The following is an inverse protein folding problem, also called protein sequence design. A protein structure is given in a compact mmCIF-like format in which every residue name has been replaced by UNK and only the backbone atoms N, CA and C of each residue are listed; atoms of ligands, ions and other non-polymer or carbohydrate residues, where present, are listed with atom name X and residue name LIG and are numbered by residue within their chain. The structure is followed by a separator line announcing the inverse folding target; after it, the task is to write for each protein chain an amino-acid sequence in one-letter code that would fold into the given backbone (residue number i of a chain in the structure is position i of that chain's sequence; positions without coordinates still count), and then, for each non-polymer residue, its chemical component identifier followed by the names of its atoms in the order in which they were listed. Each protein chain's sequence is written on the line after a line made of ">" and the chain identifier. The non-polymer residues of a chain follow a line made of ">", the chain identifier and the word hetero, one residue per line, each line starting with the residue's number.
data_IF_441872967741
#
_entry.id   IF_441872967741
#
_cell.length_a   1.000
_cell.length_b   1.000
_cell.length_c   1.000
_cell.angle_alpha   90.00
_cell.angle_beta   90.00
_cell.angle_gamma   90.00
#
_symmetry.space_group_name_H-M   'P 1'
#
loop_
_entity.id
_entity.type
_entity.pdbx_description
1 polymer ?
#
# COMPACT_ATOMS: atom_id res chain seq x y z
N UNK A 1 -33.98 -63.67 -16.32
CA UNK A 1 -33.20 -62.76 -17.36
C UNK A 1 -33.39 -61.29 -17.09
N UNK A 2 -32.36 -60.62 -15.93
CA UNK A 2 -32.48 -58.93 -16.05
C UNK A 2 -31.49 -58.81 -14.96
N UNK A 3 -29.92 -58.46 -15.63
CA UNK A 3 -29.04 -57.98 -15.19
C UNK A 3 -29.25 -56.30 -14.45
N UNK A 4 -29.21 -55.71 -13.73
CA UNK A 4 -29.40 -54.36 -13.13
C UNK A 4 -27.91 -53.54 -13.14
N UNK A 5 -27.60 -52.75 -13.95
CA UNK A 5 -26.33 -51.90 -13.88
C UNK A 5 -26.27 -50.75 -13.01
N UNK A 6 -25.66 -50.82 -11.62
CA UNK A 6 -25.03 -49.46 -10.86
C UNK A 6 -24.68 -48.54 -11.92
N UNK A 7 -25.07 -47.36 -11.75
CA UNK A 7 -24.80 -46.79 -12.73
C UNK A 7 -23.78 -45.61 -11.15
N UNK A 8 -22.51 -45.55 -11.29
CA UNK A 8 -21.76 -44.91 -9.96
C UNK A 8 -21.70 -43.49 -10.86
N UNK A 9 -21.97 -42.16 -10.14
CA UNK A 9 -21.71 -40.83 -10.49
C UNK A 9 -20.63 -40.56 -9.52
N UNK A 10 -19.56 -40.28 -10.46
CA UNK A 10 -18.80 -39.94 -9.62
C UNK A 10 -18.76 -38.51 -9.97
N UNK A 11 -19.42 -37.54 -8.98
CA UNK A 11 -19.14 -36.11 -8.42
C UNK A 11 -17.77 -35.42 -8.62
N UNK A 12 -17.24 -34.42 -9.42
CA UNK A 12 -15.53 -34.17 -9.48
C UNK A 12 -16.01 -33.15 -9.16
N UNK A 13 -15.86 -33.07 -7.46
CA UNK A 13 -15.67 -31.46 -6.85
C UNK A 13 -14.65 -30.94 -7.14
N UNK A 14 -15.00 -29.60 -7.83
CA UNK A 14 -14.04 -28.52 -8.22
C UNK A 14 -13.78 -27.76 -6.74
N UNK A 15 -12.64 -28.09 -6.08
CA UNK A 15 -11.92 -27.22 -5.23
C UNK A 15 -11.60 -25.87 -5.12
N UNK A 16 -12.01 -24.86 -4.76
CA UNK A 16 -11.89 -23.39 -5.04
C UNK A 16 -10.52 -23.65 -4.79
N UNK A 17 -9.52 -23.37 -5.90
CA UNK A 17 -8.18 -22.79 -5.91
C UNK A 17 -8.47 -21.30 -5.06
N UNK A 18 -8.12 -21.41 -3.55
CA UNK A 18 -8.18 -20.70 -2.44
C UNK A 18 -6.57 -19.63 -3.17
N UNK A 19 -6.27 -18.70 -3.61
CA UNK A 19 -4.86 -18.06 -3.47
C UNK A 19 -4.75 -17.90 -2.08
N UNK A 20 -3.66 -18.87 -2.13
CA UNK A 20 -2.75 -19.16 -0.59
C UNK A 20 -1.89 -18.02 -0.23
N UNK A 21 -2.56 -16.96 0.27
CA UNK A 21 -1.99 -15.70 0.60
C UNK A 21 -0.36 -16.33 1.52
N UNK A 22 0.74 -15.72 0.50
CA UNK A 22 1.71 -16.32 1.15
C UNK A 22 1.82 -16.03 3.17
N UNK A 23 2.59 -16.73 4.19
CA UNK A 23 2.51 -16.33 4.99
C UNK A 23 3.65 -15.47 5.69
N UNK A 24 4.46 -15.50 4.42
CA UNK A 24 6.04 -14.89 4.64
C UNK A 24 5.94 -13.06 4.73
N UNK A 25 6.30 -12.57 5.92
CA UNK A 25 6.08 -11.04 5.96
C UNK A 25 7.52 -10.34 5.91
N UNK A 26 7.89 -9.23 5.32
CA UNK A 26 9.14 -8.80 5.48
C UNK A 26 8.82 -7.47 6.37
N UNK A 27 7.59 -6.87 7.16
CA UNK A 27 7.46 -6.21 7.92
C UNK A 27 7.97 -6.19 8.48
N UNK A 28 8.61 -5.46 9.55
CA UNK A 28 8.83 -5.35 11.33
C UNK A 28 8.23 -5.67 11.98
N UNK A 29 8.07 -6.25 12.94
CA UNK A 29 6.81 -6.15 14.33
C UNK A 29 6.91 -4.66 14.62
N UNK A 30 5.49 -4.35 14.35
CA UNK A 30 5.16 -3.22 14.77
C UNK A 30 3.80 -3.43 16.26
N UNK A 31 4.10 -2.37 17.35
CA UNK A 31 3.35 -2.80 18.42
C UNK A 31 1.76 -2.63 17.92
N UNK A 32 0.37 -2.80 18.69
CA UNK A 32 -0.66 -2.98 18.09
C UNK A 32 -1.03 -1.12 18.32
N UNK A 33 -1.67 -0.72 17.48
CA UNK A 33 -2.19 0.82 18.04
C UNK A 33 -3.63 0.90 18.03
N UNK A 34 -4.21 2.23 17.99
CA UNK A 34 -6.36 2.03 18.45
C UNK A 34 -6.64 1.37 17.20
N UNK A 35 -6.23 1.40 15.67
CA UNK A 35 -6.35 0.76 14.85
C UNK A 35 -5.31 0.57 13.84
N UNK A 36 -5.77 -0.34 12.68
CA UNK A 36 -4.44 -0.44 11.33
C UNK A 36 -5.03 -0.23 10.31
N UNK A 37 -4.01 0.29 9.17
CA UNK A 37 -4.54 0.08 7.77
C UNK A 37 -3.50 -1.05 7.04
N UNK A 38 -3.35 -1.82 6.13
CA UNK A 38 -2.71 -2.62 6.06
C UNK A 38 -3.00 -3.10 4.24
N UNK A 39 -1.76 -3.51 3.69
CA UNK A 39 -2.33 -3.83 2.27
C UNK A 39 -1.14 -5.21 1.72
N UNK A 40 -1.50 -5.98 1.21
CA UNK A 40 -0.81 -6.84 0.97
C UNK A 40 -1.06 -7.89 -0.85
N UNK A 41 -0.23 -7.28 -1.49
CA UNK A 41 -0.30 -7.77 -2.88
C UNK A 41 0.61 -7.89 -3.77
N UNK A 42 0.54 -9.42 -3.87
CA UNK A 42 1.41 -10.01 -5.37
C UNK A 42 1.34 -9.59 -6.99
N UNK A 43 2.58 -8.95 -6.78
CA UNK A 43 2.75 -8.38 -8.63
C UNK A 43 3.84 -9.50 -9.37
N UNK A 44 3.57 -9.44 -10.61
CA UNK A 44 4.41 -10.08 -11.41
C UNK A 44 5.05 -8.73 -12.11
N UNK A 45 6.74 -9.15 -11.08
CA UNK A 45 7.74 -8.24 -11.67
C UNK A 45 9.10 -7.94 -10.63
N UNK A 46 9.77 -7.45 -10.80
CA UNK A 46 10.97 -7.32 -9.97
C UNK A 46 11.04 -6.60 -8.68
N UNK A 47 11.72 -6.90 -7.90
CA UNK A 47 12.35 -6.11 -6.48
C UNK A 47 12.49 -4.77 -6.72
N UNK A 48 13.64 -4.55 -7.58
CA UNK A 48 14.31 -3.18 -8.32
C UNK A 48 13.16 -2.32 -8.90
N UNK A 49 12.22 -3.20 -9.94
CA UNK A 49 10.52 -2.44 -10.45
C UNK A 49 9.92 -1.78 -9.44
N UNK A 50 9.50 -2.74 -8.06
CA UNK A 50 8.69 -2.59 -7.42
C UNK A 50 9.15 -1.46 -6.29
N UNK A 51 10.51 -1.10 -6.05
CA UNK A 51 11.42 -0.61 -5.15
C UNK A 51 11.38 0.83 -6.18
N UNK A 52 11.69 1.11 -7.49
CA UNK A 52 11.66 2.34 -7.97
C UNK A 52 10.76 2.68 -7.96
N UNK A 53 9.35 2.09 -8.41
CA UNK A 53 8.00 2.67 -8.28
C UNK A 53 8.04 3.12 -7.07
N UNK A 54 8.44 2.29 -6.45
CA UNK A 54 8.01 2.81 -4.35
C UNK A 54 8.49 3.90 -4.26
N UNK A 55 9.67 4.01 -4.44
CA UNK A 55 10.56 5.55 -4.53
C UNK A 55 10.83 7.03 -5.17
N UNK A 56 9.57 6.67 -6.17
CA UNK A 56 9.85 7.44 -7.37
C UNK A 56 8.47 8.45 -7.31
N UNK A 57 8.72 9.14 -5.91
CA UNK A 57 7.64 10.06 -5.71
C UNK A 57 6.90 11.34 -6.22
N UNK A 58 8.13 11.92 -7.28
CA UNK A 58 7.46 12.46 -8.76
C UNK A 58 6.22 11.86 -9.62
N UNK A 59 6.28 10.44 -9.32
CA UNK A 59 5.87 9.59 -10.46
C UNK A 59 4.38 8.69 -9.68
N UNK A 60 4.28 9.11 -8.50
CA UNK A 60 3.19 8.50 -7.88
C UNK A 60 2.22 8.61 -8.12
N UNK A 61 1.57 9.90 -8.90
CA UNK A 61 -0.09 10.39 -9.60
C UNK A 61 -0.04 9.55 -10.80
N UNK A 62 0.97 8.66 -11.11
CA UNK A 62 0.77 8.01 -12.42
C UNK A 62 -0.15 6.54 -12.22
N UNK A 63 0.16 5.93 -11.06
CA UNK A 63 -0.29 4.74 -10.90
C UNK A 63 -1.24 4.52 -9.37
N UNK A 64 -0.78 5.62 -8.46
CA UNK A 64 -1.68 5.49 -7.28
C UNK A 64 -2.96 6.06 -6.69
N UNK A 65 -3.97 5.46 -6.36
CA UNK A 65 -5.63 6.30 -6.67
C UNK A 65 -5.07 6.58 -5.37
N UNK A 66 -4.76 6.41 -4.03
CA UNK A 66 -4.59 6.93 -2.99
C UNK A 66 -3.67 8.39 -2.52
N UNK A 67 -2.50 8.12 -3.25
CA UNK A 67 -1.35 9.09 -3.08
C UNK A 67 -1.46 9.91 -4.41
N UNK A 68 -2.31 10.86 -4.59
CA UNK A 68 -2.01 11.66 -6.12
C UNK A 68 -0.89 12.65 -5.90
N UNK A 69 0.02 13.26 -5.15
CA UNK A 69 0.98 13.64 -5.32
C UNK A 69 1.98 13.73 -4.09
N UNK A 70 3.49 13.69 -4.60
CA UNK A 70 4.48 13.61 -3.45
C UNK A 70 5.52 14.38 -3.28
N UNK A 71 5.87 15.03 -3.01
CA UNK A 71 6.97 15.81 -2.60
C UNK A 71 7.97 16.14 -1.42
N UNK A 72 9.30 15.49 -2.05
CA UNK A 72 10.42 15.70 -0.90
C UNK A 72 10.67 17.01 -0.25
N UNK A 73 10.98 17.22 0.71
CA UNK A 73 10.46 18.79 1.35
C UNK A 73 11.83 18.65 2.96
N UNK A 74 12.33 19.79 3.09
CA UNK A 74 13.12 19.73 4.33
C UNK A 74 11.76 19.61 5.73
N UNK A 75 12.72 20.05 7.13
CA UNK A 75 11.84 19.97 8.02
C UNK A 75 10.62 21.80 7.84
N UNK A 76 11.11 22.56 6.92
CA UNK A 76 10.89 23.74 7.23
C UNK A 76 9.46 23.37 5.83
N UNK A 77 9.06 22.65 4.83
CA UNK A 77 8.17 22.49 4.25
C UNK A 77 9.22 23.15 2.54
N UNK A 78 9.96 22.95 2.91
CA UNK A 78 10.48 23.72 1.44
C UNK A 78 11.10 22.35 0.55
N UNK A 79 10.84 22.28 -1.09
CA UNK A 79 11.07 21.42 -1.67
C UNK A 79 12.80 20.94 -1.53
N UNK A 80 13.05 19.93 -2.09
CA UNK A 80 14.17 19.73 -2.59
C UNK A 80 14.09 18.97 -3.87
N UNK A 81 15.71 19.37 -4.06
CA UNK A 81 16.07 19.12 -5.14
C UNK A 81 16.22 17.68 -6.19
N UNK A 82 16.50 16.88 -4.41
CA UNK A 82 16.53 15.36 -4.62
C UNK A 82 14.90 14.80 -4.56
N UNK A 83 14.12 14.24 -5.21
CA UNK A 83 12.85 13.97 -4.66
C UNK A 83 12.78 11.96 -4.65
N UNK A 84 13.68 11.75 -4.22
CA UNK A 84 14.01 10.10 -3.94
C UNK A 84 13.89 10.21 -2.16
N UNK A 85 13.24 8.48 -2.03
CA UNK A 85 13.51 8.24 -0.51
C UNK A 85 14.69 8.65 -0.08
N UNK A 86 15.03 10.05 0.87
CA UNK A 86 16.16 10.17 1.83
C UNK A 86 15.93 10.23 2.92
N UNK A 87 16.40 9.25 4.61
CA UNK A 87 16.17 9.50 5.77
C UNK A 87 16.57 10.54 6.44
N UNK A 88 15.22 11.40 7.58
CA UNK A 88 15.42 12.47 7.60
C UNK A 88 14.61 13.53 7.08
N UNK A 89 14.67 13.11 5.54
CA UNK A 89 13.80 14.37 4.96
C UNK A 89 12.29 13.97 5.13
N UNK A 90 11.23 14.90 4.70
CA UNK A 90 10.14 15.04 5.29
C UNK A 90 9.06 15.00 3.21
N UNK A 91 7.71 14.24 3.56
CA UNK A 91 7.13 14.01 2.86
C UNK A 91 6.02 14.55 2.67
N UNK A 92 5.51 15.93 2.07
CA UNK A 92 4.11 16.37 1.54
C UNK A 92 3.41 15.09 0.28
N UNK A 93 2.09 14.81 1.03
CA UNK A 93 1.46 13.94 0.41
C UNK A 93 -0.14 15.19 0.15
N UNK A 94 -0.25 14.95 -1.25
CA UNK A 94 -2.20 15.50 -1.07
C UNK A 94 -2.73 13.96 -1.76
N UNK A 95 -3.20 13.27 -0.83
CA UNK A 95 -4.39 11.87 -0.74
C UNK A 95 -5.79 11.73 -1.09
N UNK A 96 -6.45 11.15 -1.35
CA UNK A 96 -7.63 10.64 -1.83
C UNK A 96 -8.02 9.47 -0.92
N UNK A 97 -9.26 10.02 0.12
CA UNK A 97 -9.58 9.52 1.31
C UNK A 97 -11.03 9.56 1.10
N UNK A 98 -11.91 8.59 0.24
CA UNK A 98 -11.57 7.26 -0.21
C UNK A 98 -10.91 7.59 -1.08
N UNK A 99 -10.15 6.33 -1.97
CA UNK A 99 -9.31 6.24 -3.18
C UNK A 99 -9.96 6.47 -4.22
N UNK A 100 -9.38 6.82 -5.46
CA UNK A 100 -9.82 7.33 -6.80
C UNK A 100 -10.50 5.64 -7.17
N UNK A 101 -11.25 5.38 -8.02
CA UNK A 101 -11.58 4.54 -8.63
C UNK A 101 -10.31 4.20 -9.80
N UNK A 102 -9.45 2.39 -9.85
CA UNK A 102 -8.91 2.27 -10.56
C UNK A 102 -9.08 1.94 -12.07
N UNK A 103 -8.58 2.17 -12.99
CA UNK A 103 -7.17 2.62 -13.05
C UNK A 103 -6.69 4.04 -12.93
N UNK A 104 -5.96 5.08 -12.21
CA UNK A 104 -5.53 6.25 -12.40
C UNK A 104 -4.61 6.16 -13.58
N UNK A 105 -3.92 7.47 -14.08
CA UNK A 105 -2.93 7.96 -14.23
C UNK A 105 -2.91 9.35 -13.70
N UNK A 106 -1.50 9.98 -14.65
CA UNK A 106 -1.16 11.66 -14.11
C UNK A 106 -2.26 12.71 -14.24
N UNK A 107 -3.16 12.39 -15.72
CA UNK A 107 -4.14 13.27 -15.19
C UNK A 107 -5.44 13.24 -15.18
N UNK A 108 -4.99 12.08 -14.42
CA UNK A 108 -6.59 11.63 -13.49
C UNK A 108 -6.80 12.41 -12.59
N UNK A 109 -8.20 13.42 -12.29
CA UNK A 109 -8.75 14.62 -11.85
C UNK A 109 -9.01 14.04 -10.55
N UNK A 110 -8.64 14.74 -9.28
CA UNK A 110 -8.43 14.32 -7.68
C UNK A 110 -9.91 14.81 -7.52
N UNK A 111 -10.94 14.01 -6.89
CA UNK A 111 -12.01 14.27 -6.20
C UNK A 111 -11.99 15.17 -4.83
N UNK A 112 -12.08 16.48 -5.01
CA UNK A 112 -11.78 17.82 -3.94
C UNK A 112 -12.52 17.34 -2.63
N UNK A 113 -13.85 16.56 -2.82
CA UNK A 113 -14.46 16.44 -1.28
C UNK A 113 -13.56 15.29 -0.45
N UNK A 114 -12.88 14.47 -1.26
CA UNK A 114 -11.75 13.09 -0.43
C UNK A 114 -10.19 13.90 -0.90
N UNK A 115 -9.90 15.39 -1.05
CA UNK A 115 -8.72 15.28 -0.78
C UNK A 115 -8.30 16.16 0.22
N UNK A 116 -7.21 15.30 1.04
CA UNK A 116 -6.90 15.32 2.15
C UNK A 116 -4.94 15.60 1.88
N UNK A 117 -4.22 16.03 3.17
CA UNK A 117 -3.11 16.30 3.32
C UNK A 117 -2.16 15.87 4.68
N UNK A 118 -1.21 15.04 3.55
CA UNK A 118 -0.63 14.38 5.21
C UNK A 118 1.24 15.12 4.97
N UNK A 119 2.25 15.89 6.10
CA UNK A 119 3.12 15.62 6.17
C UNK A 119 3.92 14.53 7.19
N UNK A 120 4.46 13.70 6.46
CA UNK A 120 4.98 12.51 6.84
C UNK A 120 7.12 12.67 7.00
N UNK A 121 7.73 11.97 7.87
CA UNK A 121 8.95 11.98 8.23
C UNK A 121 9.42 10.97 7.83
N UNK A 122 10.51 10.38 6.76
CA UNK A 122 10.83 9.47 5.95
C UNK A 122 11.93 8.71 7.58
N UNK A 123 11.65 7.48 7.94
CA UNK A 123 12.32 6.96 9.27
C UNK A 123 13.44 5.93 8.87
N UNK A 124 12.77 5.58 7.31
CA UNK A 124 13.83 4.17 7.24
C UNK A 124 13.55 3.87 5.71
N UNK A 125 15.21 4.10 5.01
CA UNK A 125 14.87 3.69 4.01
C UNK A 125 16.16 2.43 3.57
N UNK A 126 15.65 1.27 3.64
CA UNK A 126 16.45 -0.09 3.30
C UNK A 126 16.06 -0.51 2.23
N UNK A 127 16.97 -0.33 1.16
CA UNK A 127 16.60 -1.24 -0.35
C UNK A 127 16.88 -2.14 -0.43
N UNK A 128 18.61 -2.63 0.69
CA UNK A 128 18.97 -4.19 0.42
C UNK A 128 18.23 -5.23 1.42
N UNK A 129 17.04 -4.46 2.21
CA UNK A 129 15.99 -5.16 2.90
C UNK A 129 14.65 -5.27 1.80
N UNK A 130 14.27 -3.99 1.00
CA UNK A 130 13.34 -3.68 0.38
C UNK A 130 12.08 -3.77 1.36
N UNK A 131 12.88 -2.97 1.87
CA UNK A 131 11.72 -1.95 3.08
C UNK A 131 11.71 -0.30 3.30
N UNK A 132 10.44 0.45 3.56
CA UNK A 132 10.76 1.94 3.68
C UNK A 132 9.41 2.25 4.73
N UNK A 133 10.16 3.63 5.58
CA UNK A 133 8.74 3.94 6.48
C UNK A 133 8.95 5.38 6.51
N UNK A 134 7.82 6.01 7.00
CA UNK A 134 7.49 7.16 7.46
C UNK A 134 6.63 7.15 8.11
N UNK A 135 6.88 8.42 9.40
CA UNK A 135 6.03 8.56 10.40
C UNK A 135 5.02 9.66 10.19
N UNK A 136 3.71 9.54 10.58
CA UNK A 136 3.04 11.25 10.25
C UNK A 136 2.98 11.82 11.50
N UNK A 137 3.00 13.29 11.00
CA UNK A 137 2.90 14.43 11.65
C UNK A 137 2.25 14.99 12.12
N UNK A 138 1.39 14.22 12.80
CA UNK A 138 0.29 15.88 13.38
C UNK A 138 0.21 15.91 15.06
N UNK A 139 1.70 16.08 15.32
CA UNK A 139 2.10 16.85 16.10
C UNK A 139 1.78 16.03 18.02
N UNK A 140 0.44 16.07 18.13
CA UNK A 140 -0.01 15.49 19.24
C UNK A 140 -0.97 14.47 19.59
N UNK A 141 -2.05 14.65 18.57
CA UNK A 141 -3.31 14.05 18.14
C UNK A 141 -3.64 12.68 17.72
N UNK A 142 -2.53 12.51 16.27
CA UNK A 142 -3.03 10.81 15.51
C UNK A 142 -1.34 11.11 15.51
N UNK A 143 -0.87 9.67 15.61
CA UNK A 143 0.72 9.47 15.06
C UNK A 143 0.22 7.76 14.70
N UNK A 144 1.06 8.22 14.05
CA UNK A 144 1.57 6.80 12.72
C UNK A 144 2.58 6.72 12.13
N UNK A 145 3.19 5.48 11.89
CA UNK A 145 4.21 4.82 11.48
C UNK A 145 3.73 4.23 10.70
N UNK A 146 4.16 3.94 9.02
CA UNK A 146 4.00 3.16 7.87
C UNK A 146 4.71 2.80 7.99
N UNK A 147 4.83 1.59 7.90
CA UNK A 147 5.79 0.22 6.86
C UNK A 147 5.55 -0.22 5.90
N UNK A 148 6.37 0.09 4.86
CA UNK A 148 6.22 -0.93 3.68
C UNK A 148 6.83 -1.95 3.13
N UNK A 149 7.16 -2.68 2.26
CA UNK A 149 7.81 -3.35 2.24
C UNK A 149 7.61 -4.12 0.44
N UNK A 150 9.13 -4.24 -0.48
CA UNK A 150 8.77 -5.57 -1.73
C UNK A 150 9.41 -6.57 -1.37
N UNK A 151 9.31 -8.03 -1.06
CA UNK A 151 9.89 -8.84 -1.29
C UNK A 151 9.84 -9.89 -2.46
N UNK A 152 11.12 -10.37 -3.10
CA UNK A 152 10.78 -11.93 -4.44
C UNK A 152 10.41 -12.86 -3.33
N UNK A 153 8.88 -13.20 -3.59
CA UNK A 153 8.30 -14.55 -3.03
C UNK A 153 8.30 -15.55 -4.27
N UNK A 154 9.82 -16.00 -5.20
CA UNK A 154 9.93 -16.74 -6.36
C UNK A 154 8.97 -16.56 -7.30
N UNK A 155 8.89 -17.43 -8.93
CA UNK A 155 8.24 -17.21 -9.59
C UNK A 155 8.44 -16.04 -10.72
N UNK A 156 9.12 -15.09 -10.55
CA UNK A 156 8.58 -14.08 -10.73
C UNK A 156 7.75 -12.80 -10.29
N UNK A 157 7.32 -13.19 -9.16
CA UNK A 157 6.29 -12.94 -8.13
C UNK A 157 7.15 -11.63 -7.20
N UNK A 158 6.78 -10.10 -6.97
CA UNK A 158 7.37 -9.77 -5.94
C UNK A 158 5.69 -9.71 -4.89
N UNK A 159 6.01 -9.50 -3.47
CA UNK A 159 5.03 -9.54 -2.86
C UNK A 159 5.28 -8.14 -1.97
N UNK A 160 4.24 -6.91 -2.41
CA UNK A 160 3.99 -5.73 -1.80
C UNK A 160 3.24 -5.91 -0.81
N UNK A 161 4.07 -5.27 0.16
CA UNK A 161 3.02 -4.97 1.68
C UNK A 161 3.14 -3.54 2.37
N UNK A 162 1.96 -3.16 2.84
CA UNK A 162 1.86 -1.63 3.54
C UNK A 162 1.25 -2.05 4.70
N UNK A 163 1.51 -1.33 5.56
CA UNK A 163 0.52 -1.27 7.07
C UNK A 163 0.96 -0.42 8.08
N UNK A 164 0.37 0.69 8.33
CA UNK A 164 0.14 1.79 9.25
C UNK A 164 -0.59 1.25 10.58
N UNK A 165 -0.08 1.98 11.43
CA UNK A 165 -0.02 1.51 12.97
C UNK A 165 -0.50 2.74 13.79
N UNK A 166 -2.13 3.35 13.90
CA UNK A 166 -2.47 4.62 14.45
C UNK A 166 -2.78 4.51 15.57
N UNK A 167 -1.86 5.58 16.63
CA UNK A 167 -2.50 6.35 17.82
C UNK A 167 -2.56 7.33 18.18
N UNK A 168 -2.26 7.51 19.60
CA UNK A 168 -2.84 8.74 20.48
C UNK A 168 -4.53 9.19 20.43
N UNK A 169 -4.72 10.27 21.38
CA UNK A 169 -6.18 10.22 22.03
C UNK A 169 -7.07 10.52 20.73
N UNK A 170 -6.97 10.97 19.89
CA UNK A 170 -7.83 11.56 18.45
C UNK A 170 -7.87 10.14 17.35
N UNK A 171 -7.11 8.82 17.62
CA UNK A 171 -7.14 7.41 16.63
C UNK A 171 -8.43 7.01 16.60
N UNK A 172 -9.07 6.72 17.93
CA UNK A 172 -10.57 6.35 17.95
C UNK A 172 -11.20 7.05 17.24
N UNK A 173 -11.56 8.43 17.01
CA UNK A 173 -12.73 9.46 16.40
C UNK A 173 -12.00 8.91 14.74
N UNK A 174 -10.57 9.27 14.32
CA UNK A 174 -10.04 8.99 12.89
C UNK A 174 -10.66 7.52 12.50
N UNK A 175 -10.14 6.73 12.99
CA UNK A 175 -10.92 5.12 12.63
C UNK A 175 -12.75 5.05 12.55
N UNK A 176 -13.14 5.78 13.42
CA UNK A 176 -14.68 5.82 13.48
C UNK A 176 -15.41 6.79 12.57
N UNK A 177 -14.26 7.96 11.93
CA UNK A 177 -14.56 8.40 10.35
C UNK A 177 -14.05 8.00 9.18
N UNK A 178 -13.06 7.69 9.44
CA UNK A 178 -12.64 7.26 8.00
C UNK A 178 -11.53 6.06 7.91
N UNK A 179 -11.45 4.85 8.84
CA UNK A 179 -10.87 3.24 9.13
C UNK A 179 -11.34 2.70 7.87
N UNK A 180 -12.56 2.88 7.61
CA UNK A 180 -12.84 2.17 6.01
C UNK A 180 -12.14 2.41 4.60
N UNK A 181 -12.48 3.49 4.47
CA UNK A 181 -11.34 4.54 3.90
C UNK A 181 -10.41 4.36 3.21
N UNK A 182 -9.75 4.72 4.88
CA UNK A 182 -8.39 4.36 4.90
C UNK A 182 -7.57 3.16 4.45
N UNK A 183 -8.75 1.88 4.66
CA UNK A 183 -8.14 0.64 4.54
C UNK A 183 -8.50 -0.06 2.96
N UNK A 184 -9.39 0.95 2.59
CA UNK A 184 -9.87 0.57 1.26
C UNK A 184 -8.33 1.39 0.35
N UNK A 185 -7.99 2.96 1.26
CA UNK A 185 -6.86 3.49 -0.08
C UNK A 185 -5.82 2.48 -0.10
N UNK A 186 -5.26 2.00 1.03
CA UNK A 186 -3.78 0.68 1.28
C UNK A 186 -4.29 0.13 0.21
N UNK A 187 -5.29 -0.66 0.23
CA UNK A 187 -5.67 -1.75 -0.24
C UNK A 187 -5.63 -1.02 -2.42
N UNK A 188 -6.28 -0.17 -2.44
CA UNK A 188 -6.01 0.35 -3.87
C UNK A 188 -5.04 1.00 -3.89
N UNK A 189 -3.62 1.51 -3.50
CA UNK A 189 -2.66 1.49 -3.75
C UNK A 189 -1.58 0.57 -3.78
N UNK A 190 -2.01 -0.72 -3.53
CA UNK A 190 -1.21 -2.14 -3.89
C UNK A 190 -1.65 -2.74 -5.40
N UNK A 191 -3.06 -2.57 -5.21
CA UNK A 191 -3.96 -2.49 -7.08
C UNK A 191 -2.93 -1.76 -7.78
N UNK A 192 -3.11 -0.51 -7.53
CA UNK A 192 -2.81 0.32 -8.71
C UNK A 192 -1.44 0.08 -8.87
N UNK A 193 -0.05 -0.02 -7.81
CA UNK A 193 1.16 -0.36 -7.91
C UNK A 193 1.10 -1.67 -8.69
N UNK A 194 0.41 -2.84 -8.34
CA UNK A 194 0.20 -4.09 -9.29
C UNK A 194 -0.26 -3.61 -11.08
N UNK A 195 -1.57 -3.19 -11.17
CA UNK A 195 -1.57 -2.72 -12.43
C UNK A 195 -0.70 -1.73 -13.47
N UNK A 196 -0.11 -0.93 -12.73
CA UNK A 196 1.23 -0.11 -13.57
C UNK A 196 2.46 -1.23 -13.99
N UNK A 197 3.06 -1.92 -12.91
CA UNK A 197 3.84 -2.71 -13.03
C UNK A 197 3.62 -4.17 -13.98
N UNK A 198 2.23 -4.94 -13.92
CA UNK A 198 2.51 -5.72 -14.37
C UNK A 198 1.55 -5.59 -15.81
N UNK A 199 1.31 -4.17 -15.99
CA UNK A 199 0.94 -3.77 -17.42
C UNK A 199 2.25 -2.94 -18.40
N UNK A 200 3.38 -3.15 -17.75
CA UNK A 200 4.69 -2.80 -18.37
C UNK A 200 5.08 -4.00 -19.22
#
# INVERSE_FOLDING_TARGET
>A
MFKSKFFSLVSLTLLPFALAQSEYTNLPEVPPGVFSASARTEIRTTVDAAWDALTDFPNYGAWNPFVRYALVTSAKNISLPDQRAVEGNYLFFRVQIPPLPLPVNEDTPDNILHTQFAIERITHVQPELGRLAWDFLAEIAVKSTRWQAVSDIGNGTVLYESHEEFNGPLAGILKATMGESLQESFVAQGEGLKLYLEGK
#
